data_IF_434095482139
#
_entry.id   IF_434095482139
#
_cell.length_a   1.000
_cell.length_b   1.000
_cell.length_c   1.000
_cell.angle_alpha   90.00
_cell.angle_beta   90.00
_cell.angle_gamma   90.00
#
_symmetry.space_group_name_H-M   'P 1'
#
loop_
_entity.id
_entity.type
_entity.pdbx_description
1 polymer ?
#
# COMPACT_ATOMS: atom_id res chain seq x y z
N UNK A 1 -16.00 11.97 -18.27
CA UNK A 1 -17.38 11.44 -19.36
C UNK A 1 -18.35 12.10 -18.64
N UNK A 2 -19.30 12.44 -19.79
CA UNK A 2 -20.29 13.10 -19.48
C UNK A 2 -21.39 12.10 -19.72
N UNK A 3 -22.41 12.17 -18.29
CA UNK A 3 -23.34 11.16 -18.67
C UNK A 3 -24.31 10.48 -19.88
N UNK A 4 -24.89 11.63 -20.68
CA UNK A 4 -25.13 11.29 -21.58
C UNK A 4 -24.73 10.86 -22.69
N UNK A 5 -23.46 11.40 -23.03
CA UNK A 5 -22.41 10.83 -23.94
C UNK A 5 -21.92 9.33 -23.69
N UNK A 6 -21.86 8.92 -22.12
CA UNK A 6 -21.04 7.56 -22.22
C UNK A 6 -22.54 6.31 -22.44
N UNK A 7 -23.90 6.94 -22.12
CA UNK A 7 -25.21 6.49 -22.48
C UNK A 7 -25.02 5.86 -23.70
N UNK A 8 -24.32 6.85 -24.42
CA UNK A 8 -24.51 6.37 -25.91
C UNK A 8 -23.03 5.19 -26.17
N UNK A 9 -22.34 5.42 -25.75
CA UNK A 9 -21.23 4.65 -26.32
C UNK A 9 -20.32 3.57 -24.87
N UNK A 10 -21.06 3.78 -23.79
CA UNK A 10 -20.86 2.25 -22.87
C UNK A 10 -20.75 1.07 -23.48
N UNK A 11 -20.04 0.08 -22.88
CA UNK A 11 -19.84 -1.01 -23.59
C UNK A 11 -19.83 -1.65 -24.72
N UNK A 12 -19.10 -0.14 -25.60
CA UNK A 12 -18.19 -0.06 -27.20
C UNK A 12 -16.88 -0.15 -26.95
N UNK A 13 -16.47 -0.59 -28.43
CA UNK A 13 -14.67 -0.27 -28.40
C UNK A 13 -14.38 1.14 -28.22
N UNK A 14 -15.41 2.14 -28.03
CA UNK A 14 -15.10 3.37 -27.84
C UNK A 14 -14.59 3.62 -25.94
N UNK A 15 -15.24 2.70 -25.16
CA UNK A 15 -15.13 2.66 -23.68
C UNK A 15 -13.53 1.89 -23.83
N UNK A 16 -13.03 1.00 -24.64
CA UNK A 16 -11.67 0.00 -24.61
C UNK A 16 -10.60 1.56 -25.40
N UNK A 17 -10.97 1.99 -26.29
CA UNK A 17 -9.46 2.95 -26.59
C UNK A 17 -9.76 4.41 -25.70
N UNK A 18 -11.00 4.70 -25.02
CA UNK A 18 -10.52 5.69 -24.36
C UNK A 18 -9.84 5.44 -22.34
N UNK A 19 -9.93 4.23 -22.07
CA UNK A 19 -9.50 3.53 -21.20
C UNK A 19 -7.78 3.75 -21.50
N UNK A 20 -7.52 2.70 -22.90
CA UNK A 20 -6.18 3.06 -23.36
C UNK A 20 -5.39 4.26 -23.06
N UNK A 21 -6.05 5.61 -23.78
CA UNK A 21 -5.44 6.74 -24.19
C UNK A 21 -5.37 7.13 -22.30
N UNK A 22 -6.05 6.70 -21.38
CA UNK A 22 -6.01 7.29 -19.86
C UNK A 22 -4.92 6.40 -18.94
N UNK A 23 -4.88 5.06 -19.47
CA UNK A 23 -4.03 4.28 -18.88
C UNK A 23 -2.68 4.06 -19.29
N UNK A 24 -2.59 4.17 -20.68
CA UNK A 24 -1.21 4.03 -21.56
C UNK A 24 -0.45 5.20 -22.08
N UNK A 25 -1.80 6.10 -21.73
CA UNK A 25 -0.84 7.76 -22.56
C UNK A 25 -0.78 8.56 -21.09
N UNK A 26 -1.58 8.69 -20.28
CA UNK A 26 -1.55 9.45 -18.77
C UNK A 26 -0.73 8.47 -18.01
N UNK A 27 -0.54 6.93 -17.75
CA UNK A 27 0.82 6.40 -17.03
C UNK A 27 1.79 5.66 -17.16
N UNK A 28 1.59 4.76 -18.96
CA UNK A 28 2.23 4.25 -19.17
C UNK A 28 3.67 4.82 -20.05
N UNK A 29 2.86 6.08 -20.65
CA UNK A 29 4.33 6.78 -21.30
C UNK A 29 5.05 7.67 -20.06
N UNK A 30 4.40 8.58 -19.46
CA UNK A 30 5.19 8.84 -18.24
C UNK A 30 6.37 7.61 -17.37
N UNK A 31 5.84 6.81 -17.07
CA UNK A 31 6.16 5.70 -16.17
C UNK A 31 7.76 5.31 -17.39
N UNK A 32 7.48 4.94 -18.56
CA UNK A 32 8.44 4.44 -19.25
C UNK A 32 9.45 6.03 -19.42
N UNK A 33 9.11 7.45 -19.63
CA UNK A 33 9.64 7.78 -19.91
C UNK A 33 11.08 8.72 -18.03
N UNK A 34 9.87 8.48 -17.14
CA UNK A 34 10.54 8.36 -15.66
C UNK A 34 11.68 7.21 -15.54
N UNK A 35 11.15 6.15 -16.21
CA UNK A 35 11.96 4.64 -16.27
C UNK A 35 13.72 5.08 -16.58
N UNK A 36 13.77 5.51 -18.31
CA UNK A 36 14.62 6.37 -18.93
C UNK A 36 15.52 7.16 -18.39
N UNK A 37 14.61 8.13 -17.32
CA UNK A 37 15.31 9.17 -16.88
C UNK A 37 16.10 8.85 -15.86
N UNK A 38 16.27 8.07 -14.76
CA UNK A 38 16.42 7.82 -13.61
C UNK A 38 17.03 6.13 -14.01
N UNK A 39 17.33 5.86 -15.07
CA UNK A 39 18.17 4.17 -15.57
C UNK A 39 19.63 4.84 -15.35
N UNK A 40 20.40 5.63 -15.26
CA UNK A 40 21.35 5.88 -15.06
C UNK A 40 21.37 5.57 -13.24
N UNK A 41 20.55 6.27 -12.44
CA UNK A 41 21.19 5.94 -11.36
C UNK A 41 21.12 4.38 -10.46
N UNK A 42 20.30 3.45 -11.37
CA UNK A 42 20.14 2.11 -11.59
C UNK A 42 21.97 1.11 -11.58
N UNK A 43 22.57 1.81 -12.70
CA UNK A 43 22.89 1.35 -13.76
C UNK A 43 24.70 1.93 -13.62
N UNK A 44 24.38 3.31 -13.47
CA UNK A 44 25.69 4.30 -14.10
C UNK A 44 25.96 4.45 -15.41
N UNK A 45 24.98 3.87 -16.25
CA UNK A 45 25.37 3.76 -17.71
C UNK A 45 23.95 4.54 -18.48
N UNK A 46 24.24 4.81 -19.73
CA UNK A 46 23.22 5.55 -20.22
C UNK A 46 22.74 4.44 -21.20
N UNK A 47 21.38 4.28 -21.42
CA UNK A 47 20.54 3.47 -22.52
C UNK A 47 21.13 4.19 -24.22
N UNK A 48 20.48 3.60 -25.06
CA UNK A 48 20.97 4.11 -26.22
C UNK A 48 20.09 5.23 -26.96
N UNK A 49 20.38 6.54 -27.06
CA UNK A 49 19.54 7.46 -27.41
C UNK A 49 18.65 7.42 -29.02
N UNK A 50 19.52 6.72 -29.51
CA UNK A 50 18.85 5.44 -30.89
C UNK A 50 17.98 4.94 -30.89
N UNK A 51 17.96 4.01 -30.11
CA UNK A 51 16.80 3.16 -29.50
C UNK A 51 15.75 3.52 -28.82
N UNK A 52 15.78 4.22 -27.85
CA UNK A 52 15.12 4.94 -27.65
C UNK A 52 14.21 5.55 -27.90
N UNK A 53 14.66 6.46 -29.21
CA UNK A 53 14.11 7.52 -29.80
C UNK A 53 12.87 6.37 -31.03
N UNK A 54 13.75 5.09 -31.64
CA UNK A 54 13.13 4.32 -32.24
C UNK A 54 11.94 3.59 -31.44
N UNK A 55 11.94 3.14 -30.54
CA UNK A 55 10.79 2.58 -29.05
C UNK A 55 10.00 3.16 -29.46
N UNK A 56 9.98 5.11 -28.39
CA UNK A 56 8.95 5.65 -27.94
C UNK A 56 8.29 5.91 -30.03
N UNK A 57 8.89 6.19 -30.82
CA UNK A 57 8.10 6.66 -31.85
C UNK A 57 7.39 5.47 -32.96
N UNK A 58 8.00 4.13 -32.49
CA UNK A 58 6.86 2.98 -32.60
C UNK A 58 5.94 2.61 -31.85
N UNK A 59 6.50 3.09 -30.84
CA UNK A 59 5.23 2.33 -29.56
C UNK A 59 4.02 3.59 -29.81
N UNK A 60 4.52 4.96 -29.73
CA UNK A 60 3.93 6.34 -29.57
C UNK A 60 2.65 6.45 -30.97
N UNK A 61 3.14 5.72 -32.51
CA UNK A 61 2.52 5.37 -33.62
C UNK A 61 1.79 4.70 -33.77
N UNK A 62 2.09 3.20 -33.33
CA UNK A 62 1.68 2.37 -33.39
C UNK A 62 0.31 2.22 -32.02
N UNK A 63 0.40 3.17 -31.08
CA UNK A 63 -0.23 3.41 -29.97
C UNK A 63 -1.74 3.78 -30.75
N UNK A 64 -1.17 4.92 -31.47
CA UNK A 64 -2.33 6.31 -32.27
C UNK A 64 -2.79 5.13 -33.09
N UNK A 65 -2.42 4.32 -33.52
CA UNK A 65 -3.07 3.47 -34.99
C UNK A 65 -3.77 2.81 -34.42
N UNK A 66 -3.65 1.84 -33.30
CA UNK A 66 -4.53 1.02 -32.91
C UNK A 66 -5.69 2.02 -32.09
N UNK A 67 -5.40 2.91 -31.14
CA UNK A 67 -6.72 2.91 -30.16
C UNK A 67 -7.29 3.99 -30.91
N UNK A 68 -7.07 5.21 -31.63
CA UNK A 68 -7.68 5.95 -31.97
C UNK A 68 -8.83 5.74 -32.89
N UNK A 69 -8.51 4.43 -33.89
CA UNK A 69 -8.88 3.98 -34.73
C UNK A 69 -10.18 3.22 -33.95
N UNK A 70 -9.92 2.73 -32.97
CA UNK A 70 -10.94 2.00 -32.09
C UNK A 70 -12.30 2.85 -31.14
N UNK A 71 -12.15 4.16 -31.44
CA UNK A 71 -13.27 5.26 -31.06
C UNK A 71 -14.33 5.24 -31.93
N UNK A 72 -13.40 5.30 -33.52
CA UNK A 72 -14.22 5.19 -34.48
C UNK A 72 -15.33 4.03 -34.72
N UNK A 73 -14.90 2.52 -34.34
CA UNK A 73 -15.20 1.49 -34.62
C UNK A 73 -16.15 1.52 -33.20
N UNK A 74 -16.20 1.81 -32.13
CA UNK A 74 -17.20 2.01 -31.02
C UNK A 74 -18.29 2.75 -31.63
N UNK A 75 -17.92 4.66 -31.73
CA UNK A 75 -19.01 4.89 -32.42
C UNK A 75 -20.04 4.52 -33.44
N UNK A 76 -19.34 3.81 -34.50
CA UNK A 76 -20.06 2.74 -35.12
C UNK A 76 -20.29 1.15 -34.49
N UNK A 77 -21.21 1.61 -33.23
CA UNK A 77 -21.49 0.29 -32.54
C UNK A 77 -21.13 -1.02 -32.27
N UNK A 78 -19.91 -1.01 -32.57
CA UNK A 78 -19.22 -2.40 -32.07
C UNK A 78 -18.94 -2.48 -30.48
N UNK A 79 -19.69 -3.62 -30.46
CA UNK A 79 -19.90 -4.17 -28.42
C UNK A 79 -17.95 -4.12 -28.29
N UNK A 80 -17.58 -3.93 -27.25
CA UNK A 80 -16.44 -4.83 -26.18
C UNK A 80 -16.36 -5.98 -26.16
N UNK A 81 -15.65 -6.50 -25.75
CA UNK A 81 -15.40 -8.10 -25.84
C UNK A 81 -15.89 -9.15 -26.29
N UNK A 82 -16.32 -8.68 -27.59
CA UNK A 82 -16.54 -9.65 -28.96
C UNK A 82 -15.11 -10.34 -29.34
N UNK A 83 -15.13 -11.71 -29.57
CA UNK A 83 -14.15 -12.09 -30.64
C UNK A 83 -13.96 -12.43 -32.03
N UNK A 84 -15.25 -12.14 -32.66
CA UNK A 84 -15.65 -12.21 -33.76
C UNK A 84 -17.33 -11.70 -34.17
N UNK A 85 -17.29 -10.89 -35.59
CA UNK A 85 -18.65 -10.00 -35.99
C UNK A 85 -18.75 -10.50 -37.42
N UNK A 86 -19.84 -10.34 -38.13
CA UNK A 86 -19.84 -10.49 -38.89
C UNK A 86 -19.66 -9.40 -40.34
N UNK A 87 -19.32 -9.96 -41.56
CA UNK A 87 -18.66 -9.08 -42.32
C UNK A 87 -20.06 -8.02 -42.84
N UNK A 88 -19.10 -6.98 -43.52
CA UNK A 88 -20.06 -5.75 -43.81
C UNK A 88 -20.35 -4.36 -43.07
N UNK A 89 -20.38 -5.17 -41.27
CA UNK A 89 -20.81 -4.25 -40.44
C UNK A 89 -20.27 -2.34 -40.72
N UNK A 90 -19.05 -2.07 -41.45
CA UNK A 90 -17.84 -1.38 -41.73
C UNK A 90 -17.19 -1.29 -40.81
N UNK A 91 -17.02 -2.31 -39.91
CA UNK A 91 -15.64 -2.34 -38.80
C UNK A 91 -14.28 -2.94 -39.58
N UNK A 92 -14.46 -3.79 -40.49
CA UNK A 92 -13.58 -4.55 -41.56
C UNK A 92 -12.25 -3.90 -41.04
N UNK A 93 -12.15 -2.88 -42.11
CA UNK A 93 -10.81 -1.90 -42.11
C UNK A 93 -10.03 -1.26 -40.90
N UNK A 94 -11.33 -0.94 -40.11
CA UNK A 94 -10.69 -0.04 -38.81
C UNK A 94 -10.09 -1.05 -38.39
N UNK A 95 -10.66 -2.23 -38.02
CA UNK A 95 -9.81 -3.06 -37.24
C UNK A 95 -8.42 -3.74 -38.01
N UNK A 96 -8.53 -3.90 -39.26
CA UNK A 96 -7.66 -4.13 -40.34
C UNK A 96 -6.38 -3.31 -39.17
N UNK A 97 -6.73 -2.09 -39.67
CA UNK A 97 -5.70 -1.06 -39.26
C UNK A 97 -4.97 -0.71 -37.73
N UNK A 98 -5.88 -1.12 -37.08
CA UNK A 98 -5.93 -1.37 -35.28
C UNK A 98 -5.17 -2.49 -35.39
N UNK A 99 -5.20 -3.45 -35.53
CA UNK A 99 -4.32 -4.87 -35.19
C UNK A 99 -2.34 -4.25 -36.15
N UNK A 100 -2.60 -3.71 -36.87
CA UNK A 100 -1.76 -3.48 -38.00
C UNK A 100 -0.74 -2.47 -36.64
N UNK A 101 -1.44 -1.70 -35.89
CA UNK A 101 -0.67 -0.57 -35.57
C UNK A 101 -0.51 -1.24 -34.23
N UNK A 102 -1.15 -2.27 -33.65
CA UNK A 102 -1.18 -3.19 -32.68
C UNK A 102 0.16 -3.95 -33.07
N UNK A 103 0.60 -4.65 -34.25
CA UNK A 103 2.01 -4.74 -34.17
C UNK A 103 3.04 -4.19 -34.08
N UNK A 104 2.69 -2.77 -34.49
CA UNK A 104 4.15 -1.69 -34.79
C UNK A 104 4.06 -1.33 -33.09
N UNK A 105 3.21 -1.01 -32.31
CA UNK A 105 3.05 -0.78 -30.71
C UNK A 105 3.91 -2.04 -30.17
N UNK A 106 3.76 -3.47 -30.34
CA UNK A 106 4.27 -4.66 -30.19
C UNK A 106 6.30 -4.15 -30.66
N UNK A 107 6.36 -3.94 -31.71
CA UNK A 107 7.67 -3.84 -32.04
C UNK A 107 8.39 -2.71 -31.24
N UNK A 108 7.42 -1.65 -31.20
CA UNK A 108 8.18 -0.22 -29.84
C UNK A 108 8.32 -1.25 -28.86
N UNK A 109 7.42 -1.43 -28.34
CA UNK A 109 7.58 -2.35 -26.79
C UNK A 109 9.36 -3.32 -26.87
N UNK A 110 9.17 -3.98 -28.02
CA UNK A 110 10.32 -5.01 -27.23
C UNK A 110 11.74 -4.19 -28.19
N UNK A 111 11.66 -2.87 -28.50
CA UNK A 111 12.77 -2.41 -28.53
C UNK A 111 13.06 -1.43 -27.51
N UNK A 112 12.51 -0.87 -27.27
CA UNK A 112 12.16 -0.65 -25.32
C UNK A 112 13.38 -1.68 -24.47
N UNK A 113 12.54 -2.92 -24.78
CA UNK A 113 12.77 -3.64 -23.63
C UNK A 113 14.71 -4.44 -23.96
N UNK A 114 15.05 -4.37 -25.20
CA UNK A 114 16.37 -4.56 -25.98
C UNK A 114 17.14 -3.76 -25.52
N UNK A 115 16.57 -2.24 -25.79
CA UNK A 115 17.83 -0.92 -24.82
C UNK A 115 18.11 -1.39 -23.69
N UNK A 116 16.90 -1.34 -22.90
CA UNK A 116 17.07 -2.37 -21.71
C UNK A 116 18.16 -2.83 -20.57
N UNK A 117 18.04 -4.05 -21.63
CA UNK A 117 18.82 -4.98 -21.34
C UNK A 117 20.33 -4.89 -22.08
N UNK A 118 20.62 -4.05 -23.09
CA UNK A 118 21.78 -3.90 -23.77
C UNK A 118 22.73 -2.66 -23.25
N UNK A 119 22.07 -1.90 -22.36
CA UNK A 119 22.20 -1.18 -21.53
C UNK A 119 23.06 -1.42 -20.49
N UNK A 120 22.67 -2.30 -19.88
CA UNK A 120 23.86 -2.47 -18.59
C UNK A 120 25.10 -3.22 -18.67
N UNK A 121 24.56 -3.86 -19.89
CA UNK A 121 26.52 -4.06 -20.52
C UNK A 121 27.29 -3.07 -21.67
N UNK A 122 26.13 -2.83 -22.42
CA UNK A 122 26.69 -1.96 -23.44
C UNK A 122 26.67 -0.56 -23.49
N UNK A 123 25.93 0.06 -22.53
CA UNK A 123 25.75 1.38 -22.42
C UNK A 123 27.06 2.10 -21.94
N UNK A 124 27.33 3.72 -22.51
CA UNK A 124 28.07 4.31 -21.96
C UNK A 124 27.98 4.82 -21.07
N UNK A 125 29.14 4.80 -20.09
CA UNK A 125 29.11 5.71 -18.63
C UNK A 125 28.29 6.58 -18.23
N UNK A 126 27.72 6.53 -17.55
CA UNK A 126 27.12 8.41 -17.33
C UNK A 126 27.80 8.86 -16.33
N UNK A 127 27.81 10.58 -16.95
CA UNK A 127 28.15 11.68 -15.98
C UNK A 127 27.10 12.56 -14.87
N UNK A 128 27.99 12.55 -13.98
CA UNK A 128 27.58 13.04 -12.95
C UNK A 128 26.13 13.47 -12.96
N UNK A 129 25.84 14.15 -13.96
CA UNK A 129 24.26 14.48 -14.03
C UNK A 129 24.40 14.74 -15.76
N UNK A 130 23.74 13.40 -16.25
CA UNK A 130 23.67 13.48 -17.64
C UNK A 130 22.44 14.39 -18.16
N UNK A 131 21.57 14.59 -17.70
CA UNK A 131 21.08 15.41 -18.32
C UNK A 131 20.92 17.15 -18.29
N UNK A 132 21.79 17.81 -17.17
CA UNK A 132 22.10 18.91 -16.78
C UNK A 132 21.00 19.59 -15.86
N UNK A 133 19.96 18.73 -15.22
CA UNK A 133 18.92 18.66 -13.87
C UNK A 133 20.17 19.67 -13.33
N UNK A 134 18.66 20.40 -12.90
CA UNK A 134 18.37 21.33 -11.76
C UNK A 134 18.32 20.57 -9.70
N UNK A 135 17.45 19.39 -10.36
CA UNK A 135 17.06 19.11 -9.14
C UNK A 135 18.71 18.01 -8.56
N UNK A 136 17.84 17.82 -7.08
CA UNK A 136 18.65 17.43 -6.00
C UNK A 136 19.10 15.55 -5.97
N UNK A 137 18.38 14.69 -7.09
CA UNK A 137 18.51 13.35 -7.61
C UNK A 137 19.89 13.46 -7.97
N UNK A 138 20.50 14.32 -8.92
CA UNK A 138 21.61 14.25 -9.83
C UNK A 138 23.24 14.78 -8.75
N UNK A 139 22.53 14.87 -7.49
CA UNK A 139 23.73 15.36 -6.62
C UNK A 139 24.55 14.37 -6.12
N UNK A 140 23.94 13.15 -6.09
CA UNK A 140 24.69 11.79 -5.56
C UNK A 140 24.97 10.96 -6.52
N UNK A 141 25.86 10.07 -6.23
CA UNK A 141 26.60 9.23 -7.07
C UNK A 141 26.06 8.19 -7.87
N UNK A 142 26.62 7.74 -9.17
CA UNK A 142 26.16 6.75 -9.41
C UNK A 142 26.97 5.66 -9.85
N UNK A 143 26.83 4.22 -9.92
CA UNK A 143 25.18 3.98 -9.27
C UNK A 143 24.36 4.54 -7.96
N UNK A 144 23.24 4.80 -7.47
CA UNK A 144 22.91 5.17 -6.39
C UNK A 144 23.11 3.99 -5.28
N UNK A 145 23.78 5.00 -4.17
CA UNK A 145 23.95 4.15 -2.89
C UNK A 145 22.35 4.27 -1.97
N UNK A 146 22.60 2.79 -1.41
CA UNK A 146 21.29 2.35 -0.30
C UNK A 146 20.53 3.90 0.06
N UNK A 147 21.51 5.04 0.62
CA UNK A 147 21.43 5.74 1.46
C UNK A 147 21.27 7.88 0.68
N UNK A 148 20.74 7.56 -1.00
CA UNK A 148 20.65 8.52 -1.38
C UNK A 148 22.22 9.83 -1.21
N UNK A 149 21.79 10.15 0.07
CA UNK A 149 22.92 11.38 0.17
C UNK A 149 24.16 10.99 1.20
N UNK A 150 25.32 11.26 1.39
CA UNK A 150 26.09 10.81 2.06
C UNK A 150 25.95 11.96 3.72
N UNK A 151 25.56 13.36 3.17
CA UNK A 151 25.13 14.36 3.71
C UNK A 151 23.88 15.39 3.86
N UNK A 152 23.17 15.59 4.85
CA UNK A 152 22.29 16.43 3.91
C UNK A 152 22.09 17.78 3.82
N UNK A 153 22.08 18.26 2.68
CA UNK A 153 22.53 20.05 2.56
C UNK A 153 21.05 21.04 2.84
N UNK A 154 21.95 22.22 3.22
CA UNK A 154 20.26 22.82 3.28
C UNK A 154 20.37 23.53 1.77
N UNK A 155 18.99 23.56 1.78
CA UNK A 155 18.53 24.00 0.44
C UNK A 155 17.61 25.24 0.36
N UNK A 156 18.54 26.25 0.16
CA UNK A 156 17.43 27.82 -0.18
C UNK A 156 17.23 28.39 -1.32
N UNK A 157 17.01 27.12 -3.03
CA UNK A 157 16.96 27.95 -3.62
C UNK A 157 16.03 26.55 -4.45
N UNK A 158 15.39 26.63 -5.72
CA UNK A 158 14.79 26.22 -6.21
C UNK A 158 15.31 25.39 -7.39
N UNK A 159 16.64 25.95 -7.72
CA UNK A 159 17.80 25.12 -8.59
C UNK A 159 19.11 24.97 -8.18
N UNK A 160 18.96 23.99 -7.06
CA UNK A 160 19.98 23.57 -5.96
C UNK A 160 21.20 23.64 -7.12
N UNK A 161 21.12 22.83 -8.25
CA UNK A 161 22.73 22.17 -8.78
C UNK A 161 22.88 23.18 -9.85
N UNK A 162 22.09 24.52 -10.69
CA UNK A 162 22.14 24.88 -11.36
C UNK A 162 23.18 26.73 -10.45
N UNK A 163 22.74 26.62 -9.60
CA UNK A 163 23.28 27.85 -8.51
C UNK A 163 24.49 27.24 -7.86
N UNK A 164 24.38 26.09 -7.18
CA UNK A 164 25.78 25.53 -6.32
C UNK A 164 26.37 24.18 -7.49
N UNK A 165 26.84 24.96 -8.11
CA UNK A 165 27.61 23.33 -8.87
C UNK A 165 28.33 22.43 -8.13
N UNK A 166 28.84 23.28 -6.93
CA UNK A 166 30.09 22.55 -6.14
C UNK A 166 29.14 21.54 -5.33
N UNK A 167 27.88 21.94 -4.86
CA UNK A 167 27.15 20.74 -4.09
C UNK A 167 27.24 19.28 -4.10
N UNK A 168 27.74 18.89 -5.39
CA UNK A 168 27.82 17.25 -5.52
C UNK A 168 29.18 17.30 -4.41
N UNK A 169 29.82 17.71 -4.51
CA UNK A 169 31.56 17.51 -3.86
C UNK A 169 31.11 17.65 -2.61
N UNK A 170 30.54 18.83 -1.96
CA UNK A 170 30.58 19.00 -0.61
C UNK A 170 29.70 17.92 0.05
N UNK A 171 28.81 17.78 -0.44
CA UNK A 171 27.87 16.19 0.15
C UNK A 171 28.45 14.57 -0.39
N UNK A 172 29.29 14.77 -0.94
CA UNK A 172 30.37 13.77 -0.85
C UNK A 172 31.12 13.73 0.14
N UNK A 173 31.63 14.79 0.59
CA UNK A 173 32.75 15.11 1.07
C UNK A 173 31.99 15.21 2.98
N UNK A 174 30.56 14.64 2.81
CA UNK A 174 30.14 15.19 4.12
C UNK A 174 30.42 16.38 5.02
N UNK A 175 30.06 17.34 4.49
CA UNK A 175 30.56 18.53 5.25
C UNK A 175 29.22 19.24 5.60
N UNK A 176 28.01 18.59 5.14
CA UNK A 176 26.69 19.20 5.68
C UNK A 176 26.07 17.84 6.72
N UNK A 177 24.92 18.34 7.22
CA UNK A 177 24.30 17.64 8.36
C UNK A 177 24.10 16.00 8.22
N UNK A 178 23.96 15.28 9.49
CA UNK A 178 23.69 14.15 9.18
C UNK A 178 25.18 13.66 8.47
N UNK A 179 26.07 13.61 8.14
CA UNK A 179 27.61 13.34 7.29
C UNK A 179 27.82 11.47 8.26
N UNK A 180 27.40 11.06 9.10
CA UNK A 180 27.54 9.42 9.48
C UNK A 180 26.32 8.65 8.89
N UNK A 181 27.05 7.35 8.08
CA UNK A 181 26.57 6.65 7.89
C UNK A 181 26.59 5.46 8.64
N UNK A 182 25.59 4.87 8.89
CA UNK A 182 26.05 3.56 9.91
C UNK A 182 24.98 2.36 8.91
N UNK A 183 26.39 1.53 9.01
CA UNK A 183 25.71 0.09 7.99
C UNK A 183 25.04 0.69 7.05
N UNK A 184 25.26 1.42 6.18
CA UNK A 184 24.52 1.62 5.14
C UNK A 184 22.77 2.15 5.44
N UNK A 185 22.59 2.60 6.76
CA UNK A 185 21.33 3.46 7.16
C UNK A 185 21.84 4.80 7.02
N UNK A 186 20.87 5.39 6.80
CA UNK A 186 20.45 6.76 6.79
C UNK A 186 19.54 7.51 7.89
N UNK A 187 19.98 8.41 8.13
CA UNK A 187 19.23 9.23 9.23
C UNK A 187 18.80 10.50 7.99
N UNK A 188 17.30 10.96 8.56
CA UNK A 188 16.91 12.17 7.93
C UNK A 188 16.29 12.69 8.92
N UNK A 189 16.01 13.85 8.75
CA UNK A 189 15.00 15.13 9.65
C UNK A 189 13.68 14.52 9.39
N UNK A 190 13.14 14.91 10.09
CA UNK A 190 11.49 15.16 10.72
C UNK A 190 11.14 16.33 10.40
N UNK A 191 10.32 16.92 10.08
CA UNK A 191 9.70 18.77 10.03
C UNK A 191 8.77 18.73 10.64
N UNK A 192 8.68 20.04 10.95
CA UNK A 192 6.92 20.26 11.01
C UNK A 192 6.49 20.47 9.79
N UNK A 193 5.31 20.47 9.29
CA UNK A 193 4.85 20.07 7.68
C UNK A 193 4.69 21.98 7.51
N UNK A 194 4.49 22.94 8.53
CA UNK A 194 4.02 24.15 8.48
C UNK A 194 5.77 25.56 8.91
N UNK A 195 6.08 25.11 9.94
CA UNK A 195 7.21 26.17 10.01
C UNK A 195 8.45 25.22 9.93
N UNK A 196 8.91 24.31 8.87
CA UNK A 196 9.59 23.64 8.46
C UNK A 196 10.85 23.30 9.88
N UNK A 197 11.00 23.17 11.07
CA UNK A 197 11.36 23.28 11.96
C UNK A 197 11.54 21.81 12.33
N UNK A 198 12.68 21.26 12.23
CA UNK A 198 13.14 19.67 12.51
C UNK A 198 12.35 19.30 14.11
N UNK A 199 11.72 18.44 14.22
CA UNK A 199 11.47 17.38 15.58
C UNK A 199 11.95 16.21 15.55
N UNK A 200 12.52 15.88 14.69
CA UNK A 200 12.84 14.59 15.14
C UNK A 200 13.95 13.84 14.31
N UNK A 201 14.55 12.72 14.23
CA UNK A 201 15.38 12.43 13.10
C UNK A 201 14.56 10.98 13.07
N UNK A 202 14.41 10.56 11.68
CA UNK A 202 13.84 8.89 11.52
C UNK A 202 15.09 8.41 11.00
N UNK A 203 15.34 7.66 11.55
CA UNK A 203 15.93 6.20 11.02
C UNK A 203 15.51 5.68 10.03
N UNK A 204 15.99 5.22 8.42
CA UNK A 204 15.88 4.98 7.47
C UNK A 204 16.22 3.24 7.10
N UNK A 205 14.90 2.69 6.80
CA UNK A 205 15.72 0.87 6.97
C UNK A 205 16.91 0.47 5.84
N UNK A 206 17.11 -0.56 6.10
CA UNK A 206 18.15 -0.64 5.10
C UNK A 206 18.05 -1.65 3.81
N UNK A 207 19.02 -1.91 3.02
CA UNK A 207 18.64 -2.71 1.74
C UNK A 207 17.67 -4.33 2.51
N UNK A 208 16.73 -4.79 1.93
CA UNK A 208 16.53 -6.02 2.33
C UNK A 208 15.60 -6.66 0.56
N UNK A 209 15.80 -8.39 0.83
CA UNK A 209 14.80 -8.52 -0.35
C UNK A 209 13.80 -9.55 0.14
N UNK A 210 13.17 -9.28 1.05
CA UNK A 210 11.92 -9.25 1.95
C UNK A 210 10.82 -8.77 1.45
N UNK A 211 10.78 -7.35 0.93
CA UNK A 211 9.45 -7.00 -0.22
C UNK A 211 9.36 -7.94 -1.28
N UNK A 212 10.54 -8.10 -1.90
CA UNK A 212 10.40 -8.38 -3.03
C UNK A 212 10.03 -10.15 -2.93
N UNK A 213 10.60 -11.25 -1.99
CA UNK A 213 10.36 -12.04 -1.79
C UNK A 213 8.51 -12.15 -1.21
N UNK A 214 7.99 -11.23 -0.52
CA UNK A 214 7.06 -10.74 0.18
C UNK A 214 5.85 -10.72 -1.13
N UNK A 215 6.28 -10.22 -2.16
CA UNK A 215 5.63 -9.98 -3.57
C UNK A 215 5.27 -11.19 -4.24
N UNK A 216 6.57 -11.77 -4.37
CA UNK A 216 6.14 -13.27 -5.75
C UNK A 216 5.81 -14.00 -4.28
N UNK A 217 5.69 -14.19 -3.23
CA UNK A 217 4.81 -15.26 -2.24
C UNK A 217 3.26 -14.64 -2.47
N UNK A 218 2.85 -13.80 -2.09
CA UNK A 218 1.53 -12.91 -2.31
C UNK A 218 0.86 -13.44 -3.54
N UNK A 219 1.59 -13.19 -4.98
CA UNK A 219 1.49 -13.31 -6.12
C UNK A 219 1.23 -15.06 -5.98
N UNK A 220 1.80 -15.70 -5.78
CA UNK A 220 1.40 -17.42 -5.62
C UNK A 220 -0.14 -17.04 -4.82
N UNK A 221 -0.18 -16.84 -3.62
CA UNK A 221 -1.63 -16.98 -3.08
C UNK A 221 -2.40 -16.28 -4.09
N UNK A 222 -2.31 -15.40 -4.78
CA UNK A 222 -3.57 -14.73 -5.41
C UNK A 222 -3.80 -15.72 -6.94
N UNK A 223 -2.50 -16.54 -7.90
CA UNK A 223 -2.54 -17.47 -8.74
C UNK A 223 -2.97 -18.65 -8.42
N UNK A 224 -2.66 -19.61 -6.83
CA UNK A 224 -3.38 -20.16 -6.10
C UNK A 224 -5.03 -20.14 -6.06
N UNK A 225 -5.73 -18.73 -5.97
CA UNK A 225 -6.69 -18.64 -5.59
C UNK A 225 -7.51 -18.77 -6.60
N UNK A 226 -6.85 -18.24 -8.02
CA UNK A 226 -7.60 -18.13 -9.61
C UNK A 226 -7.54 -19.52 -9.44
N UNK A 227 -6.95 -20.77 -9.83
CA UNK A 227 -6.78 -21.91 -10.12
C UNK A 227 -7.94 -22.98 -9.04
N UNK A 228 -7.99 -22.37 -7.77
CA UNK A 228 -8.71 -23.00 -7.09
C UNK A 228 -7.92 -24.02 -6.55
N UNK A 229 -6.69 -23.70 -5.88
CA UNK A 229 -5.67 -24.56 -5.13
C UNK A 229 -5.72 -24.27 -3.70
N UNK A 230 -6.54 -24.26 -3.10
CA UNK A 230 -6.73 -23.65 -2.11
C UNK A 230 -5.79 -24.19 -0.90
N UNK A 231 -5.16 -25.30 -0.64
CA UNK A 231 -4.22 -25.89 0.02
C UNK A 231 -2.58 -25.00 -0.19
N UNK A 232 -2.45 -25.24 -1.15
CA UNK A 232 -1.57 -23.77 -1.76
C UNK A 232 -1.25 -22.50 -1.43
N UNK A 233 -2.55 -21.93 -1.65
CA UNK A 233 -2.90 -20.37 -1.47
C UNK A 233 -2.93 -20.85 0.25
N UNK A 234 -3.25 -21.48 1.26
CA UNK A 234 -3.38 -21.34 2.32
C UNK A 234 -2.07 -21.11 2.66
N UNK A 235 -1.09 -22.36 2.54
CA UNK A 235 0.45 -22.32 2.78
C UNK A 235 1.06 -20.97 2.33
N UNK A 236 1.12 -20.57 1.24
CA UNK A 236 1.55 -19.46 0.59
C UNK A 236 1.20 -18.21 1.33
N UNK A 237 -0.05 -18.17 1.92
CA UNK A 237 -0.35 -17.10 3.00
C UNK A 237 0.12 -17.08 4.37
N UNK A 238 0.42 -18.02 4.69
CA UNK A 238 1.27 -18.16 5.90
C UNK A 238 2.33 -18.15 5.71
N UNK A 239 3.18 -18.21 4.91
CA UNK A 239 4.52 -17.98 4.23
C UNK A 239 4.38 -16.42 4.23
N UNK A 240 4.00 -15.51 3.35
CA UNK A 240 3.80 -14.21 3.42
C UNK A 240 3.37 -13.44 4.40
N UNK A 241 2.78 -14.30 5.36
CA UNK A 241 2.61 -13.57 7.12
C UNK A 241 3.90 -13.18 7.80
N UNK A 242 4.51 -14.71 7.52
CA UNK A 242 5.89 -14.86 8.44
C UNK A 242 7.16 -13.68 7.61
N UNK A 243 7.12 -13.85 6.42
CA UNK A 243 7.68 -12.95 5.75
C UNK A 243 7.66 -11.20 5.80
N UNK A 244 6.26 -10.88 6.17
CA UNK A 244 5.64 -9.34 6.79
C UNK A 244 5.79 -9.11 7.87
N UNK A 245 6.16 -10.60 8.77
CA UNK A 245 6.28 -10.10 10.27
C UNK A 245 8.04 -9.90 10.77
N UNK A 246 8.66 -10.88 9.72
CA UNK A 246 9.98 -10.75 9.55
C UNK A 246 10.39 -8.96 8.96
N UNK A 247 9.81 -8.59 7.88
CA UNK A 247 10.31 -7.37 7.50
C UNK A 247 9.84 -6.42 8.50
N UNK A 248 8.85 -6.07 9.22
CA UNK A 248 8.38 -5.40 10.09
C UNK A 248 9.26 -5.57 11.44
N UNK A 249 9.97 -6.73 11.74
CA UNK A 249 11.29 -7.00 12.72
C UNK A 249 12.51 -6.21 12.23
N UNK A 250 12.95 -6.64 11.66
CA UNK A 250 13.84 -5.88 10.73
C UNK A 250 13.93 -4.23 10.84
N UNK A 251 12.80 -3.85 9.85
CA UNK A 251 12.41 -2.32 10.18
C UNK A 251 12.21 -1.63 11.31
N UNK A 252 11.68 -2.64 12.46
CA UNK A 252 11.85 -1.62 14.09
C UNK A 252 12.77 -1.11 14.72
N UNK A 253 12.30 -0.22 15.42
CA UNK A 253 13.44 0.37 16.20
C UNK A 253 14.34 -0.67 16.93
N UNK A 254 15.97 -0.34 16.67
CA UNK A 254 16.86 -1.25 17.49
C UNK A 254 17.29 -0.47 18.87
N UNK A 255 17.56 -1.40 20.06
CA UNK A 255 17.77 -0.61 21.41
C UNK A 255 19.16 0.23 20.91
N UNK A 256 19.56 -0.28 20.66
CA UNK A 256 21.65 0.17 20.55
C UNK A 256 21.52 1.45 19.44
N UNK A 257 20.44 2.56 19.45
CA UNK A 257 20.77 3.33 17.70
C UNK A 257 21.65 4.29 18.70
N UNK A 258 22.39 4.30 18.19
CA UNK A 258 23.48 5.50 18.75
C UNK A 258 22.89 6.60 18.81
N UNK A 259 23.65 7.52 20.07
CA UNK A 259 22.98 8.59 19.90
C UNK A 259 23.21 9.79 18.70
N UNK A 260 22.06 10.42 18.19
CA UNK A 260 22.50 11.67 17.47
C UNK A 260 23.74 12.06 17.83
N UNK A 261 24.95 12.83 17.14
CA UNK A 261 25.92 13.09 16.80
C UNK A 261 26.18 14.44 18.86
N UNK A 262 27.14 14.02 19.17
CA UNK A 262 26.49 14.69 20.60
C UNK A 262 27.15 16.50 20.39
N UNK A 263 27.14 17.11 18.92
CA UNK A 263 28.20 18.01 18.27
C UNK A 263 26.68 18.81 17.77
N UNK A 264 25.85 18.20 17.77
CA UNK A 264 24.18 18.91 16.92
C UNK A 264 24.10 19.76 17.96
N UNK A 265 23.23 21.37 17.57
CA UNK A 265 22.84 22.24 18.28
C UNK A 265 21.58 22.01 19.03
N UNK A 266 20.84 21.32 17.87
CA UNK A 266 19.65 20.80 18.52
C UNK A 266 19.84 19.05 18.12
N UNK A 267 19.50 18.66 19.32
CA UNK A 267 19.52 17.05 19.21
C UNK A 267 18.44 16.76 19.28
N UNK A 268 17.72 16.50 17.76
CA UNK A 268 16.36 16.35 18.03
C UNK A 268 15.94 14.95 18.05
N UNK A 269 15.27 14.00 19.59
CA UNK A 269 14.56 12.97 19.83
C UNK A 269 14.63 12.18 18.28
N UNK A 270 15.24 10.84 18.35
CA UNK A 270 14.65 9.45 17.01
C UNK A 270 13.25 9.98 17.17
N UNK A 271 12.61 9.35 15.79
CA UNK A 271 11.06 9.59 15.83
C UNK A 271 10.77 8.16 16.16
N UNK A 272 11.51 6.94 17.00
CA UNK A 272 10.74 5.79 17.75
C UNK A 272 10.58 6.46 19.26
N UNK A 273 10.69 7.48 19.65
CA UNK A 273 10.60 8.63 21.30
C UNK A 273 9.64 9.31 21.21
N UNK A 274 9.50 9.62 20.13
CA UNK A 274 7.93 10.52 20.15
C UNK A 274 6.45 10.17 19.83
N UNK A 275 5.94 10.36 20.32
CA UNK A 275 4.42 9.96 19.72
C UNK A 275 3.82 10.27 19.26
N UNK A 276 3.97 11.41 18.06
CA UNK A 276 3.54 11.77 16.88
C UNK A 276 4.35 11.37 15.62
N UNK A 277 4.85 10.47 15.21
CA UNK A 277 5.62 10.01 14.53
C UNK A 277 5.22 9.77 12.82
N UNK A 278 5.75 9.66 11.98
CA UNK A 278 5.05 9.68 10.77
C UNK A 278 4.26 8.72 10.51
N UNK A 279 4.83 7.36 11.16
CA UNK A 279 3.85 5.78 11.56
C UNK A 279 2.39 5.84 11.84
N UNK A 280 2.13 6.77 12.71
CA UNK A 280 0.85 7.14 13.52
C UNK A 280 0.10 7.62 12.48
N UNK A 281 0.52 8.73 11.76
CA UNK A 281 -0.20 9.20 10.34
C UNK A 281 -0.25 8.37 9.38
N UNK A 282 0.63 7.31 9.08
CA UNK A 282 0.24 6.31 8.21
C UNK A 282 -0.89 4.97 8.59
N UNK A 283 -0.68 4.91 9.92
CA UNK A 283 -1.42 3.99 10.36
C UNK A 283 -3.05 4.53 10.36
N UNK A 284 -3.23 5.84 10.70
CA UNK A 284 -4.39 6.44 10.41
C UNK A 284 -4.74 6.81 9.21
N UNK A 285 -4.01 6.79 8.01
CA UNK A 285 -4.55 6.83 6.44
C UNK A 285 -4.81 5.60 5.88
N UNK A 286 -4.09 4.53 6.67
CA UNK A 286 -4.23 2.97 6.13
C UNK A 286 -5.73 2.93 6.82
N UNK A 287 -5.75 3.30 8.10
CA UNK A 287 -7.37 2.42 8.82
C UNK A 287 -8.50 3.58 8.08
N UNK A 288 -8.49 5.14 7.59
CA UNK A 288 -8.83 5.50 6.99
C UNK A 288 -9.37 5.06 5.73
N UNK A 289 -8.64 4.37 5.05
CA UNK A 289 -8.59 3.98 3.64
C UNK A 289 -9.44 2.89 3.87
N UNK A 290 -9.11 1.37 4.78
CA UNK A 290 -9.79 0.70 4.87
C UNK A 290 -10.93 0.81 5.23
N UNK A 291 -10.84 2.15 5.88
CA UNK A 291 -12.77 2.13 6.28
C UNK A 291 -13.54 2.51 5.58
N UNK A 292 -13.71 2.82 3.93
CA UNK A 292 -14.01 3.32 3.22
C UNK A 292 -14.54 1.75 2.46
N UNK A 293 -13.63 0.88 2.81
CA UNK A 293 -13.93 -0.87 2.21
C UNK A 293 -15.28 -0.96 2.90
N UNK A 294 -15.20 -0.45 4.20
CA UNK A 294 -16.21 -1.22 5.56
C UNK A 294 -17.41 -0.24 5.18
N UNK A 295 -17.23 0.95 5.13
CA UNK A 295 -18.23 1.67 4.46
C UNK A 295 -19.24 1.06 3.44
N UNK A 296 -18.33 0.92 2.22
CA UNK A 296 -19.19 0.26 1.04
C UNK A 296 -19.61 -1.04 1.55
N UNK A 297 -18.91 -2.08 2.28
CA UNK A 297 -19.85 -3.11 2.62
C UNK A 297 -21.45 -2.65 3.75
N UNK A 298 -21.40 -1.48 4.75
CA UNK A 298 -22.87 -0.99 4.94
C UNK A 298 -23.57 -0.62 3.63
N UNK A 299 -23.21 0.10 2.97
CA UNK A 299 -23.96 0.85 2.04
C UNK A 299 -24.45 -0.33 1.43
N UNK A 300 -23.49 -1.11 0.62
CA UNK A 300 -24.18 -2.53 0.00
C UNK A 300 -25.45 -3.45 0.81
N UNK A 301 -25.18 -3.35 2.16
CA UNK A 301 -26.52 -3.73 2.74
C UNK A 301 -27.25 -3.33 2.91
N UNK A 302 -27.66 -1.55 3.23
CA UNK A 302 -28.79 -0.62 3.37
C UNK A 302 -29.41 -0.94 1.82
N UNK A 303 -28.06 -1.24 0.90
CA UNK A 303 -28.62 -0.63 -0.43
C UNK A 303 -29.67 -2.17 -0.63
N UNK A 304 -29.23 -3.37 -0.28
CA UNK A 304 -29.98 -4.68 -0.30
C UNK A 304 -31.28 -4.46 0.72
N UNK A 305 -31.12 -3.82 2.01
CA UNK A 305 -32.05 -3.79 2.22
C UNK A 305 -33.76 -3.20 1.69
N UNK A 306 -32.77 -2.05 0.79
CA UNK A 306 -34.03 -1.26 0.35
C UNK A 306 -34.63 -1.80 -1.25
N UNK A 307 -33.78 -2.30 -1.78
CA UNK A 307 -33.93 -3.13 -2.85
C UNK A 307 -34.41 -4.00 -3.11
N UNK A 308 -34.35 -5.36 -2.11
CA UNK A 308 -34.40 -6.74 -2.21
C UNK A 308 -36.42 -6.64 -1.97
N UNK A 309 -37.13 -7.41 -3.07
CA UNK A 309 -38.33 -7.63 -3.17
C UNK A 309 -38.95 -8.48 -1.66
N UNK A 310 -37.97 -9.42 -1.34
CA UNK A 310 -37.81 -10.53 0.07
C UNK A 310 -36.71 -9.92 0.46
N UNK A 311 -36.98 -9.19 1.81
CA UNK A 311 -35.94 -9.77 3.10
C UNK A 311 -36.32 -10.51 3.62
N UNK A 312 -35.32 -11.88 3.99
CA UNK A 312 -35.56 -12.81 4.78
C UNK A 312 -35.05 -11.83 5.78
N UNK A 313 -35.52 -11.50 7.54
CA UNK A 313 -34.76 -11.25 8.48
C UNK A 313 -33.73 -12.69 8.64
N UNK A 314 -32.98 -12.29 8.85
CA UNK A 314 -32.01 -13.15 9.26
C UNK A 314 -32.54 -13.43 10.73
N UNK A 315 -33.00 -14.64 10.85
CA UNK A 315 -33.60 -15.51 12.08
C UNK A 315 -32.52 -15.15 13.31
N UNK A 316 -31.68 -14.33 13.69
CA UNK A 316 -30.81 -14.35 14.62
C UNK A 316 -31.03 -15.38 15.64
N UNK A 317 -30.90 -16.81 15.77
CA UNK A 317 -30.91 -17.41 16.59
C UNK A 317 -30.87 -16.18 18.03
N UNK A 318 -31.61 -16.58 18.89
CA UNK A 318 -31.25 -15.80 20.48
C UNK A 318 -29.85 -16.21 20.94
N UNK A 319 -29.37 -17.37 20.46
CA UNK A 319 -27.77 -17.75 20.95
C UNK A 319 -26.83 -17.08 20.28
N UNK A 320 -26.83 -16.64 18.56
CA UNK A 320 -26.02 -15.78 18.60
C UNK A 320 -25.97 -14.53 18.93
N UNK A 321 -27.17 -13.59 19.23
CA UNK A 321 -26.89 -12.05 20.16
C UNK A 321 -25.86 -12.27 21.19
N UNK A 322 -26.31 -13.32 22.47
CA UNK A 322 -25.14 -13.32 23.72
C UNK A 322 -24.00 -13.59 23.28
N UNK A 323 -23.35 -14.61 22.35
CA UNK A 323 -22.20 -14.93 22.06
C UNK A 323 -21.61 -13.71 21.35
N UNK A 324 -22.15 -13.11 20.58
CA UNK A 324 -21.57 -11.68 19.79
C UNK A 324 -21.81 -10.59 21.00
N UNK A 325 -22.78 -10.21 22.03
CA UNK A 325 -22.31 -9.26 22.48
C UNK A 325 -21.29 -9.37 24.00
N UNK A 326 -21.36 -10.71 23.80
CA UNK A 326 -19.66 -11.52 25.09
C UNK A 326 -18.19 -11.25 24.35
N UNK A 327 -18.06 -11.48 22.71
CA UNK A 327 -17.16 -10.83 21.86
C UNK A 327 -17.09 -9.80 22.22
N UNK A 328 -18.13 -8.76 21.81
CA UNK A 328 -17.38 -7.26 22.27
C UNK A 328 -17.55 -6.91 23.18
N UNK A 329 -17.65 -7.46 24.56
CA UNK A 329 -17.13 -7.01 25.63
C UNK A 329 -15.66 -7.31 26.00
N UNK A 330 -15.66 -8.75 25.74
CA UNK A 330 -14.42 -9.03 25.61
C UNK A 330 -12.79 -8.29 24.38
N UNK A 331 -13.75 -7.83 23.69
CA UNK A 331 -12.73 -6.68 22.94
C UNK A 331 -12.48 -5.35 23.53
N UNK A 332 -13.28 -4.89 24.23
CA UNK A 332 -13.79 -3.85 24.90
C UNK A 332 -13.08 -4.04 25.64
N UNK A 333 -12.59 -4.59 26.52
CA UNK A 333 -11.73 -5.11 27.67
C UNK A 333 -10.61 -5.14 27.55
N UNK A 334 -10.13 -5.86 26.27
CA UNK A 334 -8.16 -5.75 25.54
C UNK A 334 -8.44 -4.62 25.26
N UNK A 335 -9.25 -3.63 24.58
CA UNK A 335 -8.63 -2.40 24.26
C UNK A 335 -8.78 -1.66 25.61
N UNK A 336 -9.87 -1.69 26.61
CA UNK A 336 -9.58 -0.88 27.75
C UNK A 336 -8.15 -1.09 28.59
N UNK A 337 -7.57 -2.18 28.96
CA UNK A 337 -6.41 -2.59 29.36
C UNK A 337 -5.13 -2.21 28.11
N UNK A 338 -5.15 -2.14 27.18
CA UNK A 338 -4.49 -2.08 26.17
C UNK A 338 -4.11 -0.20 25.97
N UNK A 339 -5.23 0.32 26.10
CA UNK A 339 -5.42 2.29 26.63
C UNK A 339 -4.99 2.58 27.87
N UNK A 340 -4.88 1.44 29.22
CA UNK A 340 -4.55 1.60 30.61
C UNK A 340 -2.84 1.44 30.25
N UNK A 341 -2.14 0.18 29.42
CA UNK A 341 -1.02 -0.11 29.05
C UNK A 341 0.10 1.17 28.50
N UNK A 342 -0.62 1.74 27.42
CA UNK A 342 0.03 3.19 26.92
C UNK A 342 0.16 4.13 27.15
N UNK A 343 -0.92 4.52 27.97
CA UNK A 343 -1.24 5.90 29.18
C UNK A 343 0.19 5.59 30.23
N UNK A 344 0.28 4.71 31.10
CA UNK A 344 1.16 4.57 31.80
C UNK A 344 2.77 4.23 31.45
N UNK A 345 3.03 4.04 30.11
CA UNK A 345 3.98 4.24 28.89
C UNK A 345 4.42 5.52 28.50
N UNK A 346 3.65 6.32 28.61
CA UNK A 346 3.76 7.66 28.64
C UNK A 346 4.02 8.57 29.58
N UNK A 347 3.92 8.06 30.61
CA UNK A 347 4.27 8.85 31.95
C UNK A 347 5.70 8.03 32.53
N UNK A 348 6.07 7.09 31.37
CA UNK A 348 7.73 7.01 31.61
C UNK A 348 7.64 4.85 32.70
N UNK A 349 6.26 4.33 33.10
CA UNK A 349 6.11 3.64 33.96
C UNK A 349 6.04 2.28 32.77
N UNK A 350 6.90 1.61 32.69
CA UNK A 350 6.59 -0.03 31.71
C UNK A 350 6.92 -0.77 32.21
N UNK A 351 7.18 -0.70 33.39
CA UNK A 351 7.79 -2.42 34.20
C UNK A 351 6.51 -3.29 34.26
N UNK A 352 5.02 -3.49 33.75
CA UNK A 352 4.21 -3.73 33.71
C UNK A 352 3.68 -4.53 32.43
N UNK A 353 4.39 -3.70 31.55
CA UNK A 353 4.37 -3.21 29.81
C UNK A 353 3.81 -4.87 29.13
N UNK A 354 5.11 -5.52 28.79
CA UNK A 354 4.45 -6.84 28.71
C UNK A 354 3.48 -7.67 29.12
N UNK A 355 3.61 -7.73 30.69
CA UNK A 355 2.58 -8.73 31.47
C UNK A 355 1.14 -8.41 30.85
N UNK A 356 0.62 -6.93 30.34
CA UNK A 356 -0.83 -6.11 30.08
C UNK A 356 -0.77 -6.43 28.82
N UNK A 357 0.19 -6.43 27.57
CA UNK A 357 -0.05 -6.69 26.42
C UNK A 357 -0.15 -8.44 26.06
N UNK A 358 0.78 -9.13 26.78
CA UNK A 358 0.18 -10.45 27.12
C UNK A 358 -1.35 -10.90 27.57
N UNK A 359 -2.03 -9.98 28.22
CA UNK A 359 -2.78 -10.52 28.97
C UNK A 359 -4.17 -9.81 27.74
N UNK A 360 -3.50 -8.79 27.24
CA UNK A 360 -4.75 -8.14 26.11
C UNK A 360 -4.73 -9.07 24.86
N UNK A 361 -3.53 -10.06 24.63
CA UNK A 361 -3.21 -10.90 23.81
C UNK A 361 -4.14 -12.13 23.57
N UNK A 362 -4.04 -12.71 25.19
CA UNK A 362 -5.38 -13.62 25.35
C UNK A 362 -6.61 -13.07 25.45
N UNK A 363 -7.03 -12.22 26.07
CA UNK A 363 -8.34 -12.05 25.58
C UNK A 363 -8.93 -11.21 24.76
N UNK A 364 -7.92 -10.81 23.47
CA UNK A 364 -8.17 -10.61 22.36
C UNK A 364 -8.03 -12.04 21.31
N UNK A 365 -7.59 -13.00 21.55
CA UNK A 365 -7.60 -14.39 21.08
C UNK A 365 -8.98 -14.92 21.39
N UNK A 366 -9.25 -15.05 22.83
CA UNK A 366 -10.44 -15.39 23.12
C UNK A 366 -11.68 -14.20 22.54
N UNK A 367 -11.80 -13.22 21.96
CA UNK A 367 -12.52 -12.49 21.23
C UNK A 367 -12.54 -13.27 19.83
N UNK A 368 -11.56 -13.71 19.61
CA UNK A 368 -11.43 -13.89 17.85
C UNK A 368 -11.65 -15.42 17.86
N UNK A 369 -11.50 -16.47 18.80
CA UNK A 369 -11.92 -17.54 18.80
C UNK A 369 -13.63 -17.60 18.80
N UNK A 370 -14.06 -16.57 19.63
CA UNK A 370 -15.60 -16.86 20.22
C UNK A 370 -16.21 -15.90 18.88
N UNK A 371 -15.84 -15.12 18.04
CA UNK A 371 -16.23 -14.68 17.27
C UNK A 371 -15.76 -15.71 15.82
N UNK A 372 -15.41 -16.15 15.51
CA UNK A 372 -15.10 -17.75 14.76
C UNK A 372 -16.37 -19.00 14.78
N UNK A 373 -16.02 -19.19 16.20
CA UNK A 373 -17.56 -19.73 16.28
C UNK A 373 -18.95 -19.11 16.12
N UNK A 374 -18.62 -18.27 16.25
CA UNK A 374 -20.15 -17.75 15.75
C UNK A 374 -20.53 -17.32 14.56
N UNK A 375 -19.14 -17.42 13.55
CA UNK A 375 -19.71 -17.55 12.20
C UNK A 375 -19.81 -18.66 11.92
N UNK A 376 -19.08 -19.99 12.36
CA UNK A 376 -19.37 -21.78 11.91
C UNK A 376 -20.55 -22.06 12.65
N UNK A 377 -20.62 -21.24 13.39
CA UNK A 377 -22.81 -21.89 14.00
C UNK A 377 -23.50 -21.23 13.37
N UNK A 378 -23.25 -20.02 13.02
CA UNK A 378 -24.23 -19.25 12.19
C UNK A 378 -25.24 -20.12 10.73
N UNK A 379 -26.60 -19.69 10.41
CA UNK A 379 -27.27 -20.33 9.27
C UNK A 379 -27.23 -19.66 8.01
N UNK A 380 -25.88 -18.49 8.49
CA UNK A 380 -25.70 -17.78 6.95
C UNK A 380 -25.88 -18.54 5.35
N UNK A 381 -26.41 -18.22 4.61
CA UNK A 381 -26.10 -19.10 3.36
C UNK A 381 -25.81 -17.66 2.26
N UNK A 382 -24.34 -17.44 2.05
CA UNK A 382 -23.62 -16.41 1.39
C UNK A 382 -23.51 -16.56 0.29
N UNK A 383 -23.84 -18.41 -0.28
CA UNK A 383 -23.62 -18.47 -2.05
C UNK A 383 -25.19 -17.95 -2.17
N UNK A 384 -26.42 -18.34 -1.36
CA UNK A 384 -27.50 -18.28 -1.62
C UNK A 384 -28.38 -17.04 -1.49
N UNK A 385 -27.94 -16.21 -0.98
CA UNK A 385 -28.42 -14.79 -0.36
C UNK A 385 -28.06 -13.90 -0.73
N UNK A 386 -27.88 -12.88 -1.40
CA UNK A 386 -26.61 -11.73 -1.34
C UNK A 386 -26.55 -10.35 0.24
N UNK A 387 -27.42 -10.50 1.24
CA UNK A 387 -27.69 -9.95 2.19
C UNK A 387 -26.27 -10.91 3.11
N UNK A 388 -26.64 -12.25 3.19
CA UNK A 388 -25.70 -13.33 4.08
C UNK A 388 -24.23 -13.46 3.54
N UNK A 389 -24.18 -13.00 2.05
CA UNK A 389 -23.04 -12.38 1.58
C UNK A 389 -22.26 -11.90 2.21
N UNK A 390 -22.78 -10.39 2.36
CA UNK A 390 -22.56 -9.08 2.98
C UNK A 390 -22.01 -9.07 4.26
N UNK A 391 -23.14 -9.92 5.26
CA UNK A 391 -22.44 -9.89 6.58
C UNK A 391 -21.65 -10.53 6.89
N UNK A 392 -21.46 -12.14 6.22
CA UNK A 392 -20.44 -12.94 6.15
C UNK A 392 -19.31 -12.66 6.03
N UNK A 393 -19.09 -11.40 4.99
CA UNK A 393 -17.36 -10.66 4.24
C UNK A 393 -17.42 -9.92 5.15
N UNK A 394 -18.95 -9.14 5.97
CA UNK A 394 -18.29 -8.40 7.44
C UNK A 394 -17.74 -9.29 8.71
N UNK A 395 -18.00 -10.11 8.71
CA UNK A 395 -17.71 -11.25 9.54
C UNK A 395 -16.65 -11.68 9.57
N UNK A 396 -15.79 -11.79 8.69
CA UNK A 396 -14.52 -12.04 8.16
C UNK A 396 -13.68 -11.08 7.98
N UNK A 397 -14.21 -9.76 7.93
CA UNK A 397 -13.51 -8.44 7.85
C UNK A 397 -12.91 -8.07 9.12
N UNK A 398 -13.95 -8.37 10.20
CA UNK A 398 -13.93 -8.04 11.62
C UNK A 398 -13.08 -9.06 12.65
N UNK A 399 -12.79 -10.76 11.34
CA UNK A 399 -12.22 -11.69 12.23
C UNK A 399 -10.67 -11.41 11.56
N UNK A 400 -10.54 -10.80 10.62
CA UNK A 400 -8.66 -10.43 9.99
C UNK A 400 -8.72 -9.47 10.79
N UNK A 401 -9.37 -8.32 11.36
CA UNK A 401 -8.40 -7.56 11.74
C UNK A 401 -8.66 -7.78 13.16
N UNK A 402 -9.35 -8.26 14.09
CA UNK A 402 -9.23 -9.14 15.41
C UNK A 402 -7.66 -9.61 16.02
N UNK A 403 -7.91 -11.17 14.98
CA UNK A 403 -6.69 -11.54 14.52
C UNK A 403 -4.69 -11.17 14.30
N UNK A 404 -5.33 -9.85 13.53
CA UNK A 404 -4.12 -9.09 13.24
C UNK A 404 -3.55 -8.04 14.21
N UNK A 405 -4.41 -8.14 14.90
CA UNK A 405 -4.39 -6.82 16.47
C UNK A 405 -4.08 -7.75 17.58
N UNK A 406 -4.32 -8.98 17.58
CA UNK A 406 -4.03 -9.97 18.17
C UNK A 406 -1.61 -10.21 18.27
N UNK A 407 -1.73 -10.22 16.95
CA UNK A 407 -0.69 -10.78 16.39
C UNK A 407 -0.04 -9.64 16.28
N UNK A 408 -0.10 -9.10 16.22
CA UNK A 408 1.00 -7.60 16.70
C UNK A 408 1.24 -6.93 18.21
N UNK A 409 -0.28 -7.37 18.97
CA UNK A 409 0.16 -6.96 20.26
C UNK A 409 1.13 -8.46 21.08
N UNK A 410 0.92 -9.68 20.28
CA UNK A 410 1.91 -10.34 20.63
C UNK A 410 3.16 -10.72 20.38
N UNK A 411 3.56 -10.03 19.67
CA UNK A 411 5.11 -9.53 18.99
C UNK A 411 5.34 -8.63 19.69
N UNK A 412 4.52 -7.56 20.15
CA UNK A 412 5.41 -6.21 20.70
C UNK A 412 5.40 -6.79 22.32
N UNK A 413 4.59 -7.50 22.66
CA UNK A 413 4.90 -8.10 24.08
C UNK A 413 6.47 -8.68 24.15
N UNK A 414 6.67 -9.78 22.84
CA UNK A 414 7.52 -10.16 22.95
C UNK A 414 9.28 -9.29 22.63
N UNK A 415 8.60 -8.08 21.71
CA UNK A 415 9.72 -6.49 21.74
C UNK A 415 9.91 -6.09 23.07
N UNK A 416 8.60 -5.81 23.81
CA UNK A 416 8.99 -5.11 24.96
C UNK A 416 10.16 -6.07 26.27
N UNK A 417 9.93 -7.50 26.42
CA UNK A 417 10.08 -8.15 26.78
C UNK A 417 12.19 -8.42 26.24
N UNK A 418 12.19 -7.99 25.20
CA UNK A 418 13.67 -8.12 24.74
C UNK A 418 14.13 -6.68 24.53
N UNK A 419 13.41 -5.43 24.84
CA UNK A 419 13.87 -4.57 25.38
C UNK A 419 13.84 -3.38 23.88
N UNK A 420 13.31 -3.93 23.31
CA UNK A 420 13.10 -3.31 21.69
C UNK A 420 12.29 -2.04 21.50
N UNK A 421 11.06 -1.90 23.01
CA UNK A 421 9.91 -1.33 23.31
C UNK A 421 10.16 -1.06 24.75
N UNK A 422 9.77 0.19 24.99
CA UNK A 422 9.20 0.65 26.27
C UNK A 422 9.49 2.29 27.02
N UNK A 423 9.70 3.27 27.76
CA UNK A 423 9.33 4.25 28.24
C UNK A 423 9.83 5.11 27.56
N UNK A 424 11.62 4.75 26.99
CA UNK A 424 12.27 5.36 26.09
C UNK A 424 11.71 5.21 24.38
N UNK A 425 10.99 4.49 24.32
CA UNK A 425 10.78 4.12 22.81
C UNK A 425 9.57 3.45 23.09
N UNK A 426 8.74 4.73 23.38
CA UNK A 426 7.07 4.27 23.88
C UNK A 426 6.30 4.43 21.68
N UNK A 427 6.68 4.28 20.93
CA UNK A 427 5.82 4.69 20.03
C UNK A 427 5.19 3.69 19.09
N UNK A 428 5.67 2.53 19.59
CA UNK A 428 5.02 1.39 18.73
C UNK A 428 3.61 0.91 19.23
N UNK A 429 3.71 1.00 20.80
CA UNK A 429 2.34 0.54 21.27
C UNK A 429 1.15 2.00 21.32
N UNK A 430 1.24 3.14 20.61
CA UNK A 430 0.93 3.95 20.46
C UNK A 430 -0.04 3.85 18.95
N UNK A 431 0.94 3.35 18.20
CA UNK A 431 0.75 3.43 16.67
C UNK A 431 -0.57 1.86 16.46
N UNK A 432 -0.09 1.13 17.61
CA UNK A 432 -0.69 -0.23 17.41
C UNK A 432 -2.40 0.22 18.22
N UNK A 433 -2.21 1.05 18.87
CA UNK A 433 -3.40 1.59 19.72
C UNK A 433 -4.76 2.06 18.82
N UNK A 434 -4.17 2.70 17.94
CA UNK A 434 -5.39 3.20 17.11
C UNK A 434 -5.69 2.15 16.11
N UNK A 435 -4.97 1.03 15.89
CA UNK A 435 -5.60 -0.21 15.16
C UNK A 435 -6.40 -0.65 15.96
N UNK A 436 -6.77 -1.35 17.28
CA UNK A 436 -7.18 -1.75 18.84
C UNK A 436 -8.76 -0.95 18.39
N UNK A 437 -8.62 0.84 18.48
CA UNK A 437 -9.60 1.41 18.66
C UNK A 437 -10.70 1.84 17.37
N UNK A 438 -9.91 1.51 16.31
CA UNK A 438 -10.47 1.05 14.69
C UNK A 438 -11.49 0.25 14.83
N UNK A 439 -10.87 -0.99 14.95
CA UNK A 439 -11.63 -2.47 15.26
C UNK A 439 -12.37 -2.61 16.22
N UNK A 440 -12.47 -1.87 17.55
CA UNK A 440 -13.67 -1.74 18.21
C UNK A 440 -15.13 -1.19 17.68
N UNK A 441 -14.78 0.03 17.14
CA UNK A 441 -15.35 1.08 16.72
C UNK A 441 -16.43 0.17 15.20
N UNK A 442 -15.52 -0.36 14.94
CA UNK A 442 -15.72 -1.15 13.75
C UNK A 442 -16.74 -2.68 13.90
N UNK A 443 -16.53 -3.29 14.94
CA UNK A 443 -17.47 -4.07 15.56
C UNK A 443 -18.31 -3.66 16.08
N UNK A 444 -18.33 -2.97 17.24
CA UNK A 444 -19.83 -2.33 17.65
C UNK A 444 -20.81 -1.10 16.49
N UNK A 445 -20.23 -0.95 15.93
CA UNK A 445 -20.99 -0.22 14.62
C UNK A 445 -21.35 -1.79 13.67
N UNK A 446 -20.77 -2.79 13.32
CA UNK A 446 -21.67 -3.96 12.68
C UNK A 446 -22.29 -4.33 13.69
N UNK A 447 -22.42 -4.13 14.62
CA UNK A 447 -23.27 -4.82 15.77
C UNK A 447 -24.37 -4.45 15.71
N UNK A 448 -24.49 -3.33 15.85
CA UNK A 448 -25.71 -1.94 15.67
C UNK A 448 -26.31 -2.12 14.29
N UNK A 449 -25.34 -2.04 13.23
CA UNK A 449 -26.57 -1.99 12.22
C UNK A 449 -26.78 -3.55 11.38
N UNK A 450 -26.31 -4.12 11.94
CA UNK A 450 -26.39 -5.46 11.11
C UNK A 450 -27.25 -6.43 12.21
N UNK A 451 -27.12 -6.06 13.76
CA UNK A 451 -28.74 -7.10 14.26
C UNK A 451 -28.97 -6.11 15.01
N UNK A 452 -28.74 -4.79 15.54
CA UNK A 452 -29.64 -4.31 16.37
C UNK A 452 -30.76 -3.53 15.61
N UNK A 453 -30.52 -2.97 14.61
CA UNK A 453 -31.19 -1.90 13.94
C UNK A 453 -32.25 -2.95 13.02
N UNK A 454 -31.93 -4.22 12.34
CA UNK A 454 -33.42 -5.10 11.78
C UNK A 454 -34.34 -5.33 12.86
N UNK A 455 -33.79 -5.78 14.08
CA UNK A 455 -34.22 -6.27 15.13
C UNK A 455 -35.78 -4.82 15.88
N UNK A 456 -34.91 -3.70 15.70
CA UNK A 456 -35.89 -2.62 16.19
C UNK A 456 -36.62 -1.90 15.36
N UNK A 457 -36.90 -2.59 13.96
CA UNK A 457 -37.70 -2.42 12.53
C UNK A 457 -38.59 -2.94 12.65
N UNK A 458 -38.31 -4.11 12.92
CA UNK A 458 -39.65 -5.17 13.15
C UNK A 458 -39.68 -6.16 11.02
N UNK A 459 -38.43 -5.57 10.87
CA UNK A 459 -37.90 -6.14 9.34
C UNK A 459 -38.14 -7.84 9.89
#
# INVERSE_FOLDING_TARGET
>A
ALVPFNWQVHDTHFVVAHMHYVLVGGMLFPLIAGFYYWLPHVSGRMPSDKMGRWGFWLFFGGFNITFLLMHLTGLLGMPRRVYTYEAGLGWDWLNLVSSIGGFIMAIGVAVIIVDIVLHFRFGRRAEQNPWGADTLEWAIPMPVNAYNFSSMPDITTRHPMWERPELVESIAAGEHDLAEVQNLRRDIYGSDAVTGKVREVIHLPTNSWLPLLTAAVLAVVCVSLLVKVYLIALVAAVVALLLVLRWGWENGAHPRAAPVRADDPVDPPLHSRTCDGPGLWGMVISLMANGTLYVSLLFGWFYLWTAAPQWSTPETSPLALIPLAVSGALLALAVSIYRIAVSRLRKGNDGSLSLQLWAVSAIGLTHWCLLGWVLKTSSLQPTELAHDAVLAVALYYLLLHSGLAVIFTALQALRVKLGYVGARVPYEPIVIQAFWVYTLGVFWLSFAMFLLLPMAWGA
#
